data_IF_738309599617
#
_entry.id   IF_738309599617
#
_cell.length_a   1.000
_cell.length_b   1.000
_cell.length_c   1.000
_cell.angle_alpha   90.00
_cell.angle_beta   90.00
_cell.angle_gamma   90.00
#
_symmetry.space_group_name_H-M   'P 1'
#
loop_
_entity.id
_entity.type
_entity.pdbx_description
1 polymer ?
#
# COMPACT_ATOMS: atom_id res chain seq x y z
N UNK A 1 -3.18 8.21 -3.56
CA UNK A 1 -2.85 8.42 -2.58
C UNK A 1 -3.58 8.61 -1.42
N UNK A 2 -3.35 8.07 -0.10
CA UNK A 2 -4.31 7.81 1.17
C UNK A 2 -3.38 8.66 2.14
N UNK A 3 -4.19 9.87 2.47
CA UNK A 3 -3.50 10.30 3.57
C UNK A 3 -3.99 10.72 5.24
N UNK A 4 -3.30 11.03 5.97
CA UNK A 4 -4.28 11.30 7.79
C UNK A 4 -3.82 9.73 7.89
N UNK A 5 -5.35 9.52 9.32
CA UNK A 5 -5.68 8.32 9.44
C UNK A 5 -6.43 7.71 8.75
N UNK A 6 -6.14 6.11 8.91
CA UNK A 6 -6.46 5.23 8.31
C UNK A 6 -7.29 4.28 9.53
N UNK A 7 -8.91 4.87 9.91
CA UNK A 7 -9.39 4.27 11.39
C UNK A 7 -10.85 4.19 11.04
N UNK A 8 -11.73 3.47 11.93
CA UNK A 8 -12.88 2.94 11.69
C UNK A 8 -13.84 3.89 11.13
N UNK A 9 -13.40 5.00 11.53
CA UNK A 9 -13.87 6.12 10.69
C UNK A 9 -13.95 6.73 9.02
N UNK A 10 -12.79 6.21 9.05
CA UNK A 10 -12.00 6.81 7.25
C UNK A 10 -12.30 5.21 6.44
N UNK A 11 -12.17 4.46 7.33
CA UNK A 11 -11.71 3.40 5.94
C UNK A 11 -12.82 2.48 5.22
N UNK A 12 -13.80 3.17 5.52
CA UNK A 12 -15.51 3.16 4.50
C UNK A 12 -15.15 3.62 3.20
N UNK A 13 -14.75 5.19 3.29
CA UNK A 13 -14.48 5.96 2.01
C UNK A 13 -13.44 5.76 1.71
N UNK A 14 -12.41 4.41 2.04
CA UNK A 14 -10.93 4.52 1.20
C UNK A 14 -11.90 3.08 0.91
N UNK A 15 -12.27 2.37 1.42
CA UNK A 15 -12.84 1.12 0.55
C UNK A 15 -13.55 1.32 -0.80
N UNK A 16 -14.36 2.35 -0.36
CA UNK A 16 -15.46 2.87 -1.88
C UNK A 16 -14.74 3.29 -2.54
N UNK A 17 -13.77 4.55 -2.67
CA UNK A 17 -12.28 5.05 -3.65
C UNK A 17 -11.33 3.69 -3.99
N UNK A 18 -11.03 2.62 -3.19
CA UNK A 18 -10.15 1.72 -3.63
C UNK A 18 -11.10 1.36 -4.64
N UNK A 19 -12.10 0.27 -4.15
CA UNK A 19 -12.94 -0.28 -5.48
C UNK A 19 -13.49 0.25 -6.56
N UNK A 20 -13.63 1.42 -6.39
CA UNK A 20 -14.09 2.19 -7.60
C UNK A 20 -12.35 2.72 -8.93
N UNK A 21 -11.77 3.01 -7.89
CA UNK A 21 -10.38 2.67 -9.03
C UNK A 21 -9.77 1.32 -9.28
N UNK A 22 -10.12 0.08 -9.18
CA UNK A 22 -10.10 -0.96 -9.04
C UNK A 22 -11.34 -1.21 -10.80
N UNK A 23 -12.23 -0.78 -10.50
CA UNK A 23 -13.09 -0.90 -11.63
C UNK A 23 -13.25 -0.41 -12.79
N UNK A 24 -12.02 1.06 -12.79
CA UNK A 24 -11.77 1.80 -13.81
C UNK A 24 -10.31 1.60 -14.51
N UNK A 25 -9.57 0.53 -13.81
CA UNK A 25 -8.22 0.41 -13.52
C UNK A 25 -7.57 -0.25 -14.89
N UNK A 26 -7.47 0.17 -16.43
CA UNK A 26 -7.25 -0.46 -17.40
C UNK A 26 -5.33 -1.58 -17.34
N UNK A 27 -4.86 -1.76 -16.36
CA UNK A 27 -3.86 -2.05 -15.80
C UNK A 27 -3.78 -3.02 -15.08
N UNK A 28 -4.84 -3.72 -14.83
CA UNK A 28 -4.71 -4.89 -13.90
C UNK A 28 -3.61 -4.35 -12.54
N UNK A 29 -3.23 -3.48 -12.25
CA UNK A 29 -2.30 -2.92 -10.96
C UNK A 29 -3.07 -1.82 -10.35
N UNK A 30 -3.42 -1.72 -8.98
CA UNK A 30 -3.46 -0.51 -8.57
C UNK A 30 -2.50 -0.46 -7.42
N UNK A 31 -2.00 0.70 -7.64
CA UNK A 31 -0.96 1.29 -6.32
C UNK A 31 -1.27 2.02 -5.28
N UNK A 32 -1.62 1.64 -4.06
CA UNK A 32 -1.85 2.52 -2.88
C UNK A 32 -0.68 3.07 -2.06
N UNK A 33 -0.67 4.60 -2.42
CA UNK A 33 0.58 4.91 -1.09
C UNK A 33 -0.09 5.45 0.15
N UNK A 34 0.55 5.03 0.76
CA UNK A 34 0.71 5.09 2.58
C UNK A 34 1.47 5.97 3.03
N UNK A 35 2.56 6.38 2.43
CA UNK A 35 3.54 7.46 3.36
C UNK A 35 2.83 8.75 4.07
N UNK A 36 2.10 8.72 3.35
CA UNK A 36 1.02 10.06 4.23
C UNK A 36 0.26 9.73 5.39
N UNK A 37 0.31 8.35 5.46
CA UNK A 37 -0.70 7.51 6.33
C UNK A 37 -0.14 7.69 8.01
N UNK A 38 -0.56 8.46 8.85
CA UNK A 38 -0.16 8.76 9.93
C UNK A 38 -0.58 7.49 11.23
N UNK A 39 -1.54 7.03 10.98
CA UNK A 39 -2.30 5.66 11.65
C UNK A 39 -2.74 4.53 11.41
N UNK A 40 -2.64 3.83 11.24
CA UNK A 40 -3.04 2.12 10.39
C UNK A 40 -3.84 1.84 11.35
N UNK A 41 -5.26 1.32 11.45
CA UNK A 41 -6.22 0.86 12.80
C UNK A 41 -5.88 -0.53 11.90
N UNK A 42 -6.51 -1.72 12.99
CA UNK A 42 -6.71 -3.05 12.34
C UNK A 42 -7.35 -3.49 11.16
N UNK A 43 -9.07 -2.25 11.46
CA UNK A 43 -9.99 -2.15 10.15
C UNK A 43 -9.19 -1.98 9.30
N UNK A 44 -8.13 -1.10 9.47
CA UNK A 44 -8.13 -0.71 7.59
C UNK A 44 -7.20 -1.81 7.03
N UNK A 45 -5.98 -2.52 8.29
CA UNK A 45 -5.16 -3.68 7.45
C UNK A 45 -6.17 -5.16 7.08
N UNK A 46 -7.84 -5.08 8.22
CA UNK A 46 -8.38 -6.08 7.17
C UNK A 46 -8.89 -5.57 5.74
N UNK A 47 -9.57 -4.04 6.01
CA UNK A 47 -9.74 -3.45 4.13
C UNK A 47 -9.07 -3.71 3.20
N UNK A 48 -7.22 -3.52 3.60
CA UNK A 48 -6.00 -3.63 2.75
C UNK A 48 -5.80 -5.50 2.05
N UNK A 49 -6.27 -6.45 3.06
CA UNK A 49 -6.50 -7.68 2.86
C UNK A 49 -7.12 -8.27 2.70
N UNK A 50 -8.70 -7.94 2.62
CA UNK A 50 -9.38 -8.29 1.78
C UNK A 50 -9.35 -7.75 0.21
N UNK A 51 -9.13 -6.63 -0.04
CA UNK A 51 -8.50 -5.69 -1.33
C UNK A 51 -7.89 -6.47 -2.30
N UNK A 52 -6.71 -6.89 -1.30
CA UNK A 52 -5.53 -7.86 -2.10
C UNK A 52 -6.48 -9.32 -2.28
N UNK A 53 -6.79 -9.93 -1.53
CA UNK A 53 -7.98 -11.15 -1.63
C UNK A 53 -8.53 -11.04 -3.22
N UNK A 54 -9.92 -10.09 -3.20
CA UNK A 54 -10.07 -9.29 -4.20
C UNK A 54 -9.55 -9.11 -5.35
N UNK A 55 -8.01 -8.98 -5.45
CA UNK A 55 -7.62 -8.43 -6.35
C UNK A 55 -6.79 -9.75 -7.47
N UNK A 56 -6.58 -10.74 -6.45
CA UNK A 56 -6.02 -12.01 -7.17
C UNK A 56 -6.99 -12.67 -7.28
N UNK A 57 -8.36 -12.91 -7.10
CA UNK A 57 -9.59 -13.35 -7.48
C UNK A 57 -9.99 -13.01 -9.05
N UNK A 58 -9.71 -11.67 -9.06
CA UNK A 58 -10.01 -10.57 -9.96
C UNK A 58 -9.04 -10.50 -11.36
N UNK A 59 -7.89 -11.11 -11.12
CA UNK A 59 -6.78 -11.22 -12.13
C UNK A 59 -6.18 -10.00 -12.08
N UNK A 60 -6.11 -9.35 -10.77
CA UNK A 60 -5.73 -7.87 -10.76
C UNK A 60 -4.68 -7.94 -9.50
N UNK A 61 -3.65 -6.86 -9.63
CA UNK A 61 -2.82 -6.95 -8.45
C UNK A 61 -3.07 -5.81 -7.49
N UNK A 62 -2.85 -5.63 -6.01
CA UNK A 62 -2.96 -4.52 -5.50
C UNK A 62 -1.58 -4.48 -4.60
N UNK A 63 -1.12 -3.17 -4.86
CA UNK A 63 0.59 -3.03 -4.35
C UNK A 63 0.32 -1.67 -3.35
N UNK A 64 0.68 -2.00 -2.01
CA UNK A 64 1.62 -0.61 -1.18
C UNK A 64 2.67 -0.14 -1.60
N UNK A 65 2.49 1.14 -1.55
CA UNK A 65 4.19 1.98 -1.51
C UNK A 65 4.04 2.42 0.11
N UNK A 66 5.30 2.09 0.65
CA UNK A 66 5.50 2.69 2.08
C UNK A 66 6.54 2.55 2.68
N UNK A 67 7.31 3.66 2.99
CA UNK A 67 8.77 3.84 3.11
C UNK A 67 8.78 3.55 4.48
N UNK A 68 9.96 2.85 4.88
CA UNK A 68 10.34 1.82 6.26
C UNK A 68 10.22 2.80 7.28
N UNK A 69 10.39 4.23 7.54
CA UNK A 69 10.63 4.79 8.19
C UNK A 69 8.36 5.67 8.54
N UNK A 70 8.10 5.63 7.68
CA UNK A 70 6.53 6.03 8.44
C UNK A 70 5.62 5.52 8.95
N UNK A 71 4.55 5.84 9.71
CA UNK A 71 4.34 5.07 10.38
C UNK A 71 3.13 4.37 10.27
N UNK A 72 3.12 4.07 9.33
CA UNK A 72 2.24 2.88 8.87
C UNK A 72 3.14 1.69 8.35
N UNK A 73 4.42 2.10 8.04
CA UNK A 73 5.32 0.68 7.93
C UNK A 73 5.70 0.24 9.25
N UNK A 74 5.25 0.46 10.28
CA UNK A 74 5.19 -0.13 11.81
C UNK A 74 4.27 -1.18 11.89
N UNK A 75 3.07 -1.10 11.42
CA UNK A 75 1.53 -1.89 11.41
C UNK A 75 1.79 -2.67 10.58
N UNK A 76 2.29 -2.78 8.85
CA UNK A 76 2.33 -3.27 7.72
C UNK A 76 3.64 -4.48 8.47
N UNK A 77 4.64 -4.07 8.67
CA UNK A 77 5.43 -5.25 9.21
C UNK A 77 5.11 -6.47 9.92
N UNK A 78 4.11 -6.22 10.93
CA UNK A 78 3.49 -7.07 11.76
C UNK A 78 2.38 -7.78 10.75
N UNK A 79 2.01 -8.08 9.46
CA UNK A 79 0.89 -8.53 8.59
C UNK A 79 1.45 -8.41 7.28
N UNK A 80 2.21 -9.74 7.28
CA UNK A 80 3.14 -10.27 6.50
C UNK A 80 2.76 -10.64 4.98
N UNK A 81 1.38 -10.79 4.41
CA UNK A 81 1.90 -11.03 3.10
C UNK A 81 1.55 -9.84 2.04
N UNK A 82 1.12 -9.20 2.46
CA UNK A 82 0.52 -7.74 1.25
C UNK A 82 1.90 -6.87 0.91
N UNK A 83 3.03 -7.14 1.32
CA UNK A 83 4.30 -6.17 1.14
C UNK A 83 5.11 -7.45 0.51
N UNK A 84 4.91 -6.64 -0.98
CA UNK A 84 6.51 -7.29 -1.86
C UNK A 84 7.47 -5.92 -1.42
N UNK A 85 7.89 -6.49 -1.52
CA UNK A 85 9.51 -5.29 -0.70
C UNK A 85 10.61 -5.17 -2.28
N UNK A 86 9.88 -3.94 -2.79
CA UNK A 86 11.28 -3.64 -3.84
C UNK A 86 12.02 -2.73 -3.06
N UNK A 87 13.28 -2.90 -2.43
CA UNK A 87 13.77 -2.22 -2.26
C UNK A 87 14.49 -1.44 -3.15
N UNK A 88 14.42 -0.42 -3.41
CA UNK A 88 15.53 0.53 -4.30
C UNK A 88 16.53 0.52 -3.77
N UNK A 89 17.40 -0.18 -3.96
CA UNK A 89 18.90 -0.29 -3.23
C UNK A 89 19.55 0.80 -4.56
N UNK A 90 19.67 1.93 -4.16
CA UNK A 90 20.25 3.20 -4.88
C UNK A 90 21.82 2.51 -4.86
N UNK A 91 22.22 2.07 -5.68
CA UNK A 91 23.45 1.46 -5.84
C UNK A 91 24.47 2.69 -6.77
N UNK A 92 24.69 3.78 -6.02
CA UNK A 92 25.22 5.11 -6.16
C UNK A 92 26.52 4.68 -6.37
N UNK A 93 27.94 4.13 -7.56
CA UNK A 93 28.43 3.82 -7.29
C UNK A 93 29.32 5.61 -8.22
N UNK A 94 30.06 5.66 -6.60
CA UNK A 94 31.18 6.90 -7.09
C UNK A 94 32.09 5.90 -7.56
N UNK A 95 32.63 6.25 -8.83
CA UNK A 95 33.48 6.05 -9.34
C UNK A 95 34.19 7.00 -9.52
N UNK A 96 35.07 7.52 -9.08
CA UNK A 96 36.15 8.19 -9.33
C UNK A 96 37.57 7.88 -9.24
N UNK A 97 38.21 7.39 -10.44
CA UNK A 97 39.85 7.46 -10.36
C UNK A 97 40.20 8.24 -11.60
N UNK A 98 40.90 8.79 -11.26
CA UNK A 98 42.40 8.85 -11.76
C UNK A 98 43.31 9.28 -10.59
#
# INVERSE_FOLDING_TARGET
>A
MVEGDLDVSTVVAVETTLLSAVATAAGHLVLVDLNAVQFLSTSAVALLLDAEARARHGGWSLRLICDERSPAARTLRRVVPLVHRTSTRTDGAHDDAP
#
